data_IF_289759875651
#
_entry.id   IF_289759875651
#
_cell.length_a   1.000
_cell.length_b   1.000
_cell.length_c   1.000
_cell.angle_alpha   90.00
_cell.angle_beta   90.00
_cell.angle_gamma   90.00
#
_symmetry.space_group_name_H-M   'P 1'
#
loop_
_entity.id
_entity.type
_entity.pdbx_description
1 polymer ?
#
# COMPACT_ATOMS: atom_id res chain seq x y z
N UNK A 1 20.28 21.43 -9.30
CA UNK A 1 20.93 20.66 -8.23
C UNK A 1 20.49 20.81 -7.11
N UNK A 2 20.19 21.49 -6.51
CA UNK A 2 19.34 22.12 -5.36
C UNK A 2 17.95 21.33 -5.33
N UNK A 3 16.89 22.03 -6.25
CA UNK A 3 15.71 21.35 -6.36
C UNK A 3 15.63 19.55 -5.84
N UNK A 4 16.74 18.61 -6.85
CA UNK A 4 16.83 17.49 -6.48
C UNK A 4 17.07 16.85 -5.53
N UNK A 5 18.33 17.71 -4.73
CA UNK A 5 18.66 17.34 -3.55
C UNK A 5 17.68 17.17 -2.45
N UNK A 6 16.79 18.41 -2.50
CA UNK A 6 15.48 18.58 -1.59
C UNK A 6 14.35 17.73 -2.13
N UNK A 7 14.06 17.12 -3.08
CA UNK A 7 13.42 16.15 -3.29
C UNK A 7 14.32 14.69 -2.54
N UNK A 8 15.09 14.43 -2.38
CA UNK A 8 16.01 13.37 -2.40
C UNK A 8 15.58 13.21 -0.26
N UNK A 9 16.21 14.53 -0.20
CA UNK A 9 16.26 14.62 1.55
C UNK A 9 14.22 14.30 2.11
N UNK A 10 13.32 15.04 0.66
CA UNK A 10 11.66 14.60 1.53
C UNK A 10 11.68 13.48 1.11
N UNK A 11 12.26 12.61 0.51
CA UNK A 11 11.85 11.08 0.04
C UNK A 11 12.64 10.54 1.30
N UNK A 12 13.62 10.66 1.62
CA UNK A 12 14.71 10.18 3.12
C UNK A 12 13.56 10.20 4.39
N UNK A 13 13.37 11.36 4.38
CA UNK A 13 12.69 11.68 5.51
C UNK A 13 10.94 11.37 5.54
N UNK A 14 10.42 10.95 4.39
CA UNK A 14 9.20 10.07 4.50
C UNK A 14 9.57 8.92 4.89
N UNK A 15 10.56 8.08 4.22
CA UNK A 15 11.21 7.03 4.49
C UNK A 15 11.48 6.70 5.65
N UNK A 16 11.74 6.96 6.47
CA UNK A 16 12.75 7.49 7.99
C UNK A 16 11.16 7.86 9.12
N UNK A 17 10.48 9.06 8.84
CA UNK A 17 9.98 9.62 10.00
C UNK A 17 8.40 9.32 10.04
N UNK A 18 8.17 7.84 8.60
CA UNK A 18 6.66 8.52 8.11
C UNK A 18 6.33 7.17 8.91
N UNK A 19 6.53 6.28 9.55
CA UNK A 19 6.43 5.36 10.84
C UNK A 19 6.06 5.87 11.78
N UNK A 20 6.48 6.86 12.11
CA UNK A 20 6.10 7.77 13.21
C UNK A 20 4.81 8.41 13.42
N UNK A 21 4.78 9.42 12.06
CA UNK A 21 3.92 9.72 11.75
C UNK A 21 2.58 8.98 11.54
N UNK A 22 2.77 7.88 10.93
CA UNK A 22 1.82 6.79 10.95
C UNK A 22 1.03 5.99 12.29
N UNK A 23 2.10 6.13 13.37
CA UNK A 23 2.06 5.15 14.13
C UNK A 23 1.32 4.62 15.20
N UNK A 24 -0.04 5.50 15.48
CA UNK A 24 -0.64 5.26 16.22
C UNK A 24 -2.09 5.34 15.69
N UNK A 25 -2.41 5.12 14.69
CA UNK A 25 -3.86 5.52 14.14
C UNK A 25 -4.77 4.39 13.80
N UNK A 26 -4.83 3.39 14.67
CA UNK A 26 -5.64 2.27 14.57
C UNK A 26 -6.87 2.68 15.49
N UNK A 27 -6.99 3.57 14.90
CA UNK A 27 -8.23 4.34 16.25
C UNK A 27 -9.52 3.59 16.12
N UNK A 28 -10.50 2.88 16.72
CA UNK A 28 -11.79 2.50 16.36
C UNK A 28 -12.52 3.14 15.21
N UNK A 29 -12.69 4.95 15.55
CA UNK A 29 -13.17 5.87 14.91
C UNK A 29 -12.21 6.42 13.25
N UNK A 30 -11.41 5.34 12.78
CA UNK A 30 -10.67 5.89 11.65
C UNK A 30 -10.94 4.74 10.92
N UNK A 31 -11.49 5.23 9.60
CA UNK A 31 -12.15 4.47 8.03
C UNK A 31 -10.70 3.67 7.70
N UNK A 32 -10.43 2.13 8.26
CA UNK A 32 -9.78 1.10 7.24
C UNK A 32 -8.57 1.67 6.30
N UNK A 33 -9.94 1.43 5.13
CA UNK A 33 -9.78 2.53 3.93
C UNK A 33 -8.63 3.30 3.42
N UNK A 34 -8.90 4.50 4.65
CA UNK A 34 -8.06 5.50 4.39
C UNK A 34 -6.77 5.46 5.35
N UNK A 35 -6.71 4.61 6.38
CA UNK A 35 -5.57 3.90 7.26
C UNK A 35 -4.59 3.37 5.58
N UNK A 36 -5.10 2.07 5.27
CA UNK A 36 -4.59 1.67 3.87
C UNK A 36 -3.93 2.41 2.89
N UNK A 37 -4.91 3.48 2.74
CA UNK A 37 -4.57 4.55 1.73
C UNK A 37 -3.57 5.70 2.07
N UNK A 38 -3.09 5.86 3.14
CA UNK A 38 -1.94 6.46 3.70
C UNK A 38 -0.83 6.26 3.51
N UNK A 39 -0.96 4.76 3.85
CA UNK A 39 0.36 3.94 3.84
C UNK A 39 1.05 3.61 2.37
N UNK A 40 0.02 3.34 1.37
CA UNK A 40 0.25 3.22 0.08
C UNK A 40 0.87 4.49 -0.41
N UNK A 41 0.12 5.59 0.05
CA UNK A 41 0.17 7.19 -0.44
C UNK A 41 1.92 7.29 0.08
N UNK A 42 2.15 6.94 1.03
CA UNK A 42 3.40 6.91 1.57
C UNK A 42 4.59 6.61 1.30
N UNK A 43 4.25 5.52 0.37
CA UNK A 43 5.20 4.25 -0.33
C UNK A 43 5.26 5.07 -2.00
N UNK A 44 4.25 5.52 -2.55
CA UNK A 44 4.52 6.17 -3.31
C UNK A 44 4.62 7.16 -3.42
N UNK A 45 4.93 8.39 -2.16
CA UNK A 45 5.38 9.86 -2.79
C UNK A 45 6.83 9.48 -2.30
N UNK A 46 7.68 8.66 -1.19
CA UNK A 46 8.35 7.75 -1.50
C UNK A 46 9.17 7.58 -3.15
N UNK A 47 8.62 6.81 -3.94
CA UNK A 47 9.18 6.50 -4.94
C UNK A 47 8.54 7.65 -6.21
N UNK A 48 8.32 8.76 -6.25
CA UNK A 48 7.61 9.92 -6.52
C UNK A 48 8.42 10.58 -6.80
N UNK A 49 8.89 11.32 -5.62
CA UNK A 49 10.37 12.29 -5.16
C UNK A 49 11.27 11.45 -5.70
N UNK A 50 11.67 10.07 -5.62
CA UNK A 50 13.37 9.71 -5.88
C UNK A 50 13.40 9.80 -7.62
N UNK A 51 12.24 9.45 -8.61
CA UNK A 51 11.92 9.45 -9.20
C UNK A 51 12.02 11.01 -10.03
N UNK A 52 11.39 11.96 -9.40
CA UNK A 52 11.36 13.61 -10.27
C UNK A 52 13.26 14.15 -9.68
N UNK A 53 13.71 13.39 -8.50
CA UNK A 53 14.95 13.38 -8.13
C UNK A 53 16.44 13.23 -9.34
N UNK A 54 16.04 11.61 -9.26
CA UNK A 54 16.28 11.09 -10.55
C UNK A 54 16.45 11.93 -12.06
N UNK A 55 15.10 12.46 -12.24
CA UNK A 55 15.11 13.26 -13.54
C UNK A 55 15.46 14.10 -13.86
N UNK A 56 15.46 14.96 -12.68
CA UNK A 56 16.34 16.34 -12.38
C UNK A 56 17.86 15.97 -12.62
N UNK A 57 18.32 15.14 -12.20
CA UNK A 57 19.62 15.13 -12.15
C UNK A 57 20.09 14.72 -13.46
N UNK A 58 19.31 14.25 -14.35
CA UNK A 58 19.84 13.35 -15.75
C UNK A 58 19.51 14.73 -16.74
N UNK A 59 18.66 14.75 -16.39
CA UNK A 59 18.02 16.19 -17.64
C UNK A 59 17.88 17.38 -16.90
N UNK A 60 19.24 18.09 -16.43
CA UNK A 60 19.11 19.32 -15.75
C UNK A 60 18.60 20.60 -16.88
N UNK A 61 18.60 20.62 -17.68
CA UNK A 61 17.52 21.42 -18.99
C UNK A 61 15.84 21.28 -18.79
N UNK A 62 15.25 20.19 -18.29
CA UNK A 62 14.30 19.85 -17.67
C UNK A 62 13.56 21.73 -17.35
N UNK A 63 13.99 21.89 -16.16
CA UNK A 63 13.44 23.03 -16.04
C UNK A 63 14.03 24.63 -15.96
N UNK A 64 14.87 24.50 -17.05
CA UNK A 64 15.09 25.48 -18.56
C UNK A 64 14.75 26.51 -18.27
N UNK A 65 14.18 27.74 -17.70
CA UNK A 65 13.40 28.66 -17.92
C UNK A 65 13.99 29.66 -18.30
N UNK A 66 15.10 29.35 -19.42
CA UNK A 66 15.68 30.03 -20.34
C UNK A 66 15.34 31.31 -20.42
N UNK A 67 13.89 31.95 -20.90
CA UNK A 67 13.42 33.02 -20.91
C UNK A 67 13.34 33.93 -20.16
N UNK A 68 13.39 33.87 -18.33
CA UNK A 68 13.89 34.00 -17.51
C UNK A 68 15.30 34.68 -16.68
N UNK A 69 15.93 33.58 -17.23
CA UNK A 69 17.41 33.65 -16.51
C UNK A 69 18.58 34.64 -17.55
N UNK A 70 18.06 34.57 -18.60
CA UNK A 70 18.97 35.17 -19.94
C UNK A 70 18.40 36.56 -19.34
N UNK A 71 17.52 36.98 -18.95
CA UNK A 71 17.07 38.81 -18.58
C UNK A 71 18.25 38.89 -17.03
N UNK A 72 18.32 38.28 -16.49
CA UNK A 72 18.79 38.98 -15.01
C UNK A 72 20.50 38.21 -15.31
N UNK A 73 20.95 37.05 -15.90
CA UNK A 73 22.36 36.19 -16.02
C UNK A 73 23.34 37.14 -16.83
N UNK A 74 22.45 38.04 -17.76
CA UNK A 74 23.11 38.60 -18.81
C UNK A 74 24.23 40.16 -18.40
N UNK A 75 24.19 40.23 -17.13
CA UNK A 75 24.56 41.14 -16.90
C UNK A 75 25.91 40.89 -15.83
N UNK A 76 25.58 40.01 -15.10
CA UNK A 76 26.40 40.19 -14.39
C UNK A 76 27.17 38.48 -14.14
N UNK A 77 27.19 37.61 -14.88
CA UNK A 77 27.99 36.40 -14.91
C UNK A 77 28.98 36.10 -15.78
N UNK A 78 30.74 36.51 -15.57
CA UNK A 78 31.60 35.85 -16.79
C UNK A 78 31.02 34.29 -16.53
N UNK A 79 31.71 34.06 -17.38
CA UNK A 79 31.56 32.17 -18.09
C UNK A 79 31.99 31.41 -16.88
N UNK A 80 30.84 30.60 -16.12
CA UNK A 80 31.88 29.95 -15.49
C UNK A 80 32.20 28.48 -15.98
N UNK A 81 33.19 28.33 -16.50
CA UNK A 81 33.71 26.86 -17.53
C UNK A 81 33.13 25.58 -16.63
N UNK A 82 32.50 24.99 -17.67
CA UNK A 82 32.50 23.41 -16.87
C UNK A 82 33.31 22.77 -16.50
N UNK A 83 34.00 22.81 -15.24
CA UNK A 83 35.07 22.07 -14.47
C UNK A 83 34.51 20.58 -14.71
N UNK A 84 35.61 19.28 -15.10
CA UNK A 84 35.49 18.24 -15.07
C UNK A 84 35.06 17.98 -13.67
N UNK A 85 35.61 18.76 -12.60
CA UNK A 85 34.64 18.47 -10.85
C UNK A 85 33.34 18.82 -11.08
N UNK A 86 32.77 19.43 -11.59
CA UNK A 86 31.47 19.71 -11.57
C UNK A 86 30.32 18.75 -11.46
N UNK A 87 30.92 18.00 -13.20
CA UNK A 87 30.63 16.54 -13.47
C UNK A 87 30.17 15.46 -12.91
N UNK A 88 31.87 15.09 -12.51
CA UNK A 88 31.73 14.09 -11.12
C UNK A 88 30.96 14.07 -9.86
N UNK A 89 31.07 14.98 -9.47
CA UNK A 89 30.22 14.96 -8.02
C UNK A 89 28.87 14.88 -8.85
N UNK A 90 28.12 16.15 -9.92
CA UNK A 90 26.65 15.57 -10.71
C UNK A 90 26.04 14.26 -10.28
N UNK A 91 27.58 13.14 -11.57
CA UNK A 91 27.25 11.60 -11.44
C UNK A 91 27.30 10.94 -10.51
N UNK A 92 27.88 11.58 -9.01
CA UNK A 92 28.54 10.58 -8.16
C UNK A 92 26.81 10.86 -7.15
N UNK A 93 25.98 11.88 -7.31
CA UNK A 93 25.34 12.35 -6.38
C UNK A 93 23.81 11.95 -7.30
N UNK A 94 23.81 11.35 -8.54
CA UNK A 94 23.01 10.73 -9.73
C UNK A 94 22.71 9.14 -9.46
N UNK A 95 23.70 8.72 -8.91
CA UNK A 95 23.60 7.08 -8.48
C UNK A 95 22.77 6.88 -7.63
N UNK A 96 22.37 7.10 -6.72
CA UNK A 96 21.91 7.16 -6.00
C UNK A 96 20.66 6.90 -5.69
N UNK A 97 19.45 8.11 -6.51
CA UNK A 97 18.36 7.88 -7.24
C UNK A 97 18.31 6.51 -7.82
N UNK A 98 19.29 6.66 -8.45
CA UNK A 98 18.93 5.60 -10.04
C UNK A 98 19.09 3.83 -9.52
N UNK A 99 20.01 3.79 -8.36
CA UNK A 99 20.32 2.68 -7.74
C UNK A 99 19.12 1.93 -7.12
N UNK A 100 18.31 3.22 -6.17
CA UNK A 100 17.15 2.97 -5.94
C UNK A 100 16.04 2.37 -6.32
N UNK A 101 15.93 3.30 -7.79
CA UNK A 101 14.82 2.79 -8.80
C UNK A 101 14.86 1.06 -9.25
N UNK A 102 16.17 1.35 -9.88
CA UNK A 102 16.79 -0.11 -10.54
C UNK A 102 16.69 -1.20 -9.48
N UNK A 103 16.65 -1.09 -8.34
CA UNK A 103 16.84 -2.10 -7.30
C UNK A 103 15.44 -2.28 -7.23
N UNK A 104 14.45 -1.46 -6.82
CA UNK A 104 13.04 -1.31 -6.84
C UNK A 104 12.45 -1.95 -7.96
N UNK A 105 12.70 -1.87 -9.11
CA UNK A 105 12.42 -2.27 -10.71
C UNK A 105 12.59 -3.59 -10.90
N UNK A 106 13.82 -4.09 -9.92
CA UNK A 106 14.52 -5.05 -10.39
C UNK A 106 13.58 -6.46 -8.94
N UNK A 107 13.49 -6.19 -8.02
CA UNK A 107 12.95 -6.57 -7.06
C UNK A 107 11.14 -6.17 -7.59
N UNK A 108 10.25 -5.72 -8.02
CA UNK A 108 8.88 -5.59 -8.60
C UNK A 108 9.22 -6.57 -9.68
N UNK A 109 9.96 -6.25 -10.60
CA UNK A 109 9.70 -7.65 -11.74
C UNK A 109 9.85 -8.92 -11.21
N UNK A 110 11.11 -9.74 -10.04
CA UNK A 110 10.96 -10.88 -9.80
C UNK A 110 9.93 -11.22 -8.46
N UNK A 111 9.31 -10.14 -8.15
CA UNK A 111 7.91 -10.45 -7.38
C UNK A 111 6.92 -10.70 -7.71
N UNK A 112 6.84 -9.54 -8.83
CA UNK A 112 5.67 -10.01 -9.86
C UNK A 112 5.45 -11.20 -10.74
N UNK A 113 6.82 -11.71 -11.30
CA UNK A 113 6.76 -12.91 -11.73
C UNK A 113 6.54 -14.05 -10.98
N UNK A 114 6.93 -14.28 -9.74
CA UNK A 114 6.93 -14.70 -8.97
C UNK A 114 5.38 -15.24 -8.43
N UNK A 115 4.57 -13.95 -8.22
CA UNK A 115 3.40 -14.11 -7.74
C UNK A 115 2.38 -14.26 -8.88
N UNK A 116 3.14 -14.26 -10.44
CA UNK A 116 2.12 -14.72 -11.84
C UNK A 116 1.95 -16.26 -11.53
N UNK A 117 3.60 -16.56 -11.52
CA UNK A 117 3.73 -17.94 -11.31
C UNK A 117 2.83 -19.19 -10.57
N UNK A 118 2.92 -18.63 -9.08
CA UNK A 118 2.30 -19.25 -8.25
C UNK A 118 0.76 -19.24 -8.33
N UNK A 119 0.31 -17.98 -8.66
CA UNK A 119 -0.97 -17.86 -9.25
C UNK A 119 -1.34 -18.88 -10.23
N UNK A 120 -0.92 -18.93 -11.09
CA UNK A 120 -0.99 -20.00 -12.45
C UNK A 120 -1.02 -21.10 -11.62
N UNK A 121 -0.25 -21.87 -11.43
CA UNK A 121 -0.07 -23.60 -10.73
C UNK A 121 -1.33 -23.34 -9.82
N UNK A 122 -1.36 -22.16 -8.78
CA UNK A 122 -2.67 -22.54 -7.76
C UNK A 122 -4.38 -22.74 -8.46
N UNK A 123 -4.14 -21.94 -9.80
CA UNK A 123 -5.30 -21.83 -10.64
C UNK A 123 -5.44 -23.37 -11.36
N UNK A 124 -4.66 -24.05 -11.46
CA UNK A 124 -4.59 -25.22 -12.72
C UNK A 124 -4.95 -26.07 -11.26
N UNK A 125 -4.43 -26.41 -10.48
CA UNK A 125 -4.86 -26.88 -9.25
C UNK A 125 -6.38 -26.50 -8.72
N UNK A 126 -7.33 -25.77 -8.36
CA UNK A 126 -8.27 -25.58 -8.05
C UNK A 126 -9.36 -26.39 -9.80
N UNK A 127 -8.92 -25.77 -10.77
CA UNK A 127 -9.29 -25.97 -11.95
C UNK A 127 -10.35 -27.81 -11.79
N UNK A 128 -9.09 -28.89 -10.73
CA UNK A 128 -8.68 -29.73 -11.06
C UNK A 128 -9.94 -30.56 -9.29
N UNK A 129 -9.50 -29.50 -9.05
CA UNK A 129 -9.91 -29.91 -7.42
C UNK A 129 -11.47 -29.67 -6.82
N UNK A 130 -12.12 -28.34 -7.43
CA UNK A 130 -13.25 -27.40 -7.22
C UNK A 130 -13.78 -27.53 -7.86
N UNK A 131 -15.71 -27.57 -7.66
CA UNK A 131 -16.74 -27.16 -7.64
C UNK A 131 -17.38 -25.58 -7.79
N UNK A 132 -17.45 -25.55 -8.59
CA UNK A 132 -17.86 -23.70 -8.67
C UNK A 132 -19.29 -23.92 -8.60
N UNK A 133 -19.82 -23.39 -7.88
CA UNK A 133 -21.04 -22.36 -7.46
C UNK A 133 -21.48 -20.58 -7.75
N UNK A 134 -21.67 -20.18 -8.20
CA UNK A 134 -21.21 -18.50 -8.81
C UNK A 134 -19.84 -17.84 -8.97
N UNK A 135 -19.83 -17.52 -7.89
CA UNK A 135 -18.21 -16.89 -8.12
C UNK A 135 -17.73 -17.47 -6.88
N UNK A 136 -17.94 -18.65 -6.50
CA UNK A 136 -17.01 -19.07 -5.68
C UNK A 136 -16.60 -20.97 -5.76
N UNK A 137 -15.67 -21.05 -5.33
CA UNK A 137 -15.29 -22.14 -5.70
C UNK A 137 -15.11 -23.37 -4.57
N UNK A 138 -16.12 -24.28 -4.18
CA UNK A 138 -16.12 -25.05 -3.23
C UNK A 138 -14.97 -26.40 -3.33
N UNK A 139 -14.27 -26.62 -2.16
CA UNK A 139 -13.48 -27.52 -2.05
C UNK A 139 -14.13 -28.69 -0.61
N UNK A 140 -13.75 -29.76 -0.68
CA UNK A 140 -14.45 -31.05 -0.30
C UNK A 140 -13.50 -31.19 1.18
N UNK A 141 -13.49 -30.60 2.31
CA UNK A 141 -12.76 -30.34 3.41
C UNK A 141 -13.82 -30.05 4.85
N UNK A 142 -13.94 -30.47 5.72
CA UNK A 142 -14.34 -30.28 6.81
C UNK A 142 -14.15 -28.80 7.75
N UNK A 143 -12.71 -28.54 7.33
CA UNK A 143 -11.84 -27.38 8.00
C UNK A 143 -12.69 -26.06 7.55
N UNK A 144 -13.17 -25.03 8.28
CA UNK A 144 -14.08 -23.94 7.74
C UNK A 144 -12.80 -23.08 7.01
N UNK A 145 -12.05 -23.24 6.03
CA UNK A 145 -11.25 -22.62 5.11
C UNK A 145 -11.63 -21.49 4.58
N UNK A 146 -11.82 -20.05 3.71
CA UNK A 146 -11.90 -19.79 2.75
C UNK A 146 -10.28 -18.49 2.50
N UNK A 147 -10.52 -18.49 1.00
CA UNK A 147 -9.55 -17.28 1.04
C UNK A 147 -9.89 -16.36 -0.65
N UNK A 148 -9.51 -15.39 -0.64
CA UNK A 148 -9.52 -14.77 -2.37
C UNK A 148 -8.41 -15.39 -3.39
N UNK A 149 -8.23 -15.23 -4.30
CA UNK A 149 -7.45 -15.29 -5.50
C UNK A 149 -7.33 -13.98 -6.24
N UNK A 150 -6.49 -13.13 -6.19
CA UNK A 150 -6.46 -12.26 -6.97
C UNK A 150 -6.12 -12.21 -8.23
N UNK A 151 -6.61 -11.50 -9.28
CA UNK A 151 -5.93 -11.50 -10.93
C UNK A 151 -7.24 -10.94 -11.51
N UNK A 152 -7.31 -11.18 -12.95
CA UNK A 152 -8.23 -10.63 -13.71
C UNK A 152 -9.54 -11.22 -14.22
N UNK A 153 -9.34 -12.17 -13.21
CA UNK A 153 -10.41 -13.51 -13.13
C UNK A 153 -10.51 -13.90 -11.65
N UNK A 154 -10.69 -12.89 -10.56
CA UNK A 154 -10.84 -12.90 -9.07
C UNK A 154 -11.30 -13.85 -8.80
N UNK A 155 -11.43 -14.79 -7.63
CA UNK A 155 -12.08 -16.03 -7.41
C UNK A 155 -12.02 -16.34 -5.67
N UNK A 156 -13.47 -16.47 -5.43
CA UNK A 156 -13.34 -17.07 -3.51
C UNK A 156 -13.06 -19.01 -3.87
N UNK A 157 -12.13 -19.05 -3.08
CA UNK A 157 -12.07 -20.52 -2.59
C UNK A 157 -12.23 -20.45 -1.43
N UNK A 158 -13.54 -21.43 -0.66
CA UNK A 158 -14.16 -22.13 0.36
C UNK A 158 -14.40 -23.31 0.51
N UNK A 159 -13.97 -23.90 1.43
CA UNK A 159 -14.83 -25.28 1.74
C UNK A 159 -15.69 -25.91 2.24
N UNK A 160 -16.03 -26.64 2.57
CA UNK A 160 -18.12 -26.96 2.88
C UNK A 160 -17.81 -27.05 4.55
N UNK A 161 -16.65 -27.12 4.80
CA UNK A 161 -16.88 -26.32 6.66
C UNK A 161 -17.25 -25.30 7.01
N UNK A 162 -16.91 -24.44 5.68
CA UNK A 162 -17.55 -22.80 5.95
C UNK A 162 -19.12 -22.73 6.26
N UNK A 163 -19.91 -23.72 5.36
CA UNK A 163 -21.11 -23.95 5.01
C UNK A 163 -21.58 -24.18 7.07
N UNK A 164 -20.93 -25.20 6.96
CA UNK A 164 -21.38 -25.56 8.94
C UNK A 164 -21.51 -24.10 10.19
N UNK A 165 -20.55 -23.11 10.14
CA UNK A 165 -20.82 -21.96 9.97
C UNK A 165 -22.29 -21.37 11.12
N UNK A 166 -23.35 -21.97 9.62
CA UNK A 166 -24.28 -21.48 9.84
C UNK A 166 -24.53 -20.44 8.50
N UNK A 167 -25.81 -20.18 7.64
CA UNK A 167 -26.11 -19.24 6.77
C UNK A 167 -25.64 -17.78 6.73
N UNK A 168 -25.69 -17.01 7.45
CA UNK A 168 -25.45 -15.67 8.10
C UNK A 168 -24.03 -15.70 8.06
N UNK A 169 -23.42 -16.59 8.96
CA UNK A 169 -21.75 -16.69 9.14
C UNK A 169 -21.29 -16.57 7.68
N UNK A 170 -21.74 -17.97 6.96
CA UNK A 170 -21.58 -18.58 5.86
C UNK A 170 -21.06 -16.82 4.58
N UNK A 171 -22.11 -16.39 5.04
CA UNK A 171 -22.64 -15.68 3.94
C UNK A 171 -21.74 -14.05 4.11
N UNK A 172 -21.08 -13.81 5.43
CA UNK A 172 -20.67 -12.71 6.05
C UNK A 172 -18.62 -12.88 5.77
N UNK A 173 -18.57 -14.59 5.41
CA UNK A 173 -17.26 -14.76 5.31
C UNK A 173 -16.90 -15.05 3.63
N UNK A 174 -17.98 -14.92 2.90
CA UNK A 174 -17.97 -15.12 1.49
C UNK A 174 -17.68 -13.58 0.88
N UNK A 175 -18.78 -12.79 1.40
CA UNK A 175 -18.46 -11.57 1.26
C UNK A 175 -17.29 -10.66 2.13
N UNK A 176 -16.80 -11.06 2.92
CA UNK A 176 -15.38 -11.00 3.25
C UNK A 176 -14.35 -11.24 2.24
N UNK A 177 -13.81 -12.29 1.66
CA UNK A 177 -13.32 -12.70 0.85
C UNK A 177 -13.11 -12.25 -0.67
N UNK A 178 -14.45 -11.73 -0.95
CA UNK A 178 -15.10 -10.74 -2.02
C UNK A 178 -14.79 -9.33 -2.40
N UNK A 179 -14.63 -8.92 -0.80
CA UNK A 179 -14.15 -7.52 -0.23
C UNK A 179 -12.66 -7.70 -0.97
N UNK A 180 -11.72 -8.41 -0.77
CA UNK A 180 -10.40 -8.36 -1.02
C UNK A 180 -10.30 -8.46 -2.65
N UNK A 181 -10.90 -9.48 -3.00
CA UNK A 181 -10.88 -9.04 -4.72
C UNK A 181 -11.17 -7.46 -5.31
N UNK A 182 -12.85 -7.16 -4.97
CA UNK A 182 -13.30 -5.53 -5.17
C UNK A 182 -11.88 -4.75 -4.47
N UNK A 183 -11.48 -4.63 -3.62
CA UNK A 183 -10.60 -3.79 -3.21
C UNK A 183 -9.15 -4.31 -3.63
N UNK A 184 -8.76 -5.14 -4.65
CA UNK A 184 -7.40 -5.26 -4.75
C UNK A 184 -6.36 -5.55 -3.94
N UNK A 185 -6.85 -6.37 -2.52
CA UNK A 185 -6.24 -5.90 -1.86
C UNK A 185 -4.73 -7.21 -1.69
N UNK A 186 -4.88 -8.26 -2.44
CA UNK A 186 -3.19 -8.45 -3.06
C UNK A 186 -2.62 -7.65 -3.71
N UNK A 187 -3.17 -6.79 -4.85
CA UNK A 187 -1.96 -5.62 -4.52
C UNK A 187 -1.51 -5.07 -3.90
N UNK A 188 -1.97 -3.63 -2.75
CA UNK A 188 -1.65 -3.71 -1.81
C UNK A 188 -0.19 -4.33 -1.15
N UNK A 189 -0.59 -5.56 -0.58
CA UNK A 189 0.22 -6.54 0.19
C UNK A 189 1.36 -6.53 -0.63
N UNK A 190 1.19 -6.85 -1.98
CA UNK A 190 2.13 -7.02 -2.92
C UNK A 190 3.83 -5.80 -2.93
N UNK A 191 2.74 -4.58 -3.23
CA UNK A 191 2.87 -3.29 -3.30
C UNK A 191 3.96 -3.05 -1.66
N UNK A 192 3.32 -3.52 -0.61
CA UNK A 192 4.46 -3.34 0.71
C UNK A 192 5.52 -4.54 0.72
N UNK A 193 5.29 -5.59 0.05
CA UNK A 193 6.21 -6.78 0.38
C UNK A 193 7.31 -6.18 -0.69
N UNK A 194 7.41 -5.75 -1.81
CA UNK A 194 8.27 -5.25 -2.72
C UNK A 194 9.12 -4.45 -2.19
N UNK A 195 7.77 -3.43 -1.77
CA UNK A 195 8.48 -1.52 -0.98
C UNK A 195 10.08 -2.60 0.04
N UNK A 196 9.35 -3.24 1.09
CA UNK A 196 10.21 -4.07 2.44
C UNK A 196 11.62 -4.76 1.64
N UNK A 197 11.68 -5.71 0.96
CA UNK A 197 12.34 -6.50 0.23
C UNK A 197 13.53 -5.19 -0.55
N UNK A 198 12.78 -4.39 -1.16
CA UNK A 198 13.68 -3.26 -2.07
C UNK A 198 14.53 -2.23 -1.18
N UNK A 199 13.68 -1.70 -0.38
CA UNK A 199 14.64 -0.91 0.67
C UNK A 199 14.52 -1.19 2.32
N UNK A 200 14.69 -2.60 2.51
CA UNK A 200 14.71 -2.60 4.54
C UNK A 200 15.53 -2.14 4.96
N UNK A 201 15.98 -1.23 4.83
CA UNK A 201 16.69 -0.13 6.05
C UNK A 201 15.99 0.92 6.52
N UNK A 202 14.47 1.02 5.40
CA UNK A 202 14.23 2.09 5.45
C UNK A 202 12.38 2.13 6.55
N UNK A 203 13.06 2.23 7.32
CA UNK A 203 11.63 1.69 8.44
C UNK A 203 10.16 1.90 8.28
N UNK A 204 10.05 3.10 7.01
CA UNK A 204 8.58 2.76 6.46
C UNK A 204 8.52 1.48 5.18
N UNK A 205 9.65 1.15 5.00
CA UNK A 205 9.43 0.02 4.20
C UNK A 205 9.40 -0.77 4.79
N UNK A 206 10.22 -1.16 5.82
CA UNK A 206 10.27 -2.54 6.61
C UNK A 206 8.78 -3.06 7.22
N UNK A 207 8.11 -1.47 7.67
CA UNK A 207 7.29 -2.19 8.96
C UNK A 207 5.61 -1.60 7.93
N UNK A 208 5.88 -1.38 6.51
CA UNK A 208 4.62 -1.66 5.71
C UNK A 208 3.75 -2.89 5.42
N UNK A 209 4.33 -3.92 5.03
CA UNK A 209 3.88 -4.88 5.19
C UNK A 209 2.31 -5.39 6.00
N UNK A 210 3.25 -5.40 7.77
CA UNK A 210 2.54 -5.94 8.88
C UNK A 210 1.29 -4.90 8.54
N UNK A 211 1.30 -3.56 8.52
CA UNK A 211 0.31 -2.74 8.63
C UNK A 211 -0.64 -3.04 7.11
N UNK A 212 -0.18 -2.80 6.49
CA UNK A 212 -0.96 -2.89 5.34
C UNK A 212 -1.72 -4.31 5.03
N UNK A 213 -1.41 -5.33 5.40
CA UNK A 213 -2.33 -6.89 6.24
C UNK A 213 -2.81 -6.39 6.69
N UNK A 214 -3.24 -5.50 7.76
CA UNK A 214 -4.09 -5.26 9.21
C UNK A 214 -5.10 -4.63 8.18
N UNK A 215 -4.63 -3.48 7.77
CA UNK A 215 -5.16 -2.53 7.17
C UNK A 215 -6.33 -3.37 6.32
N UNK A 216 -5.63 -4.06 5.39
CA UNK A 216 -6.92 -4.58 4.08
C UNK A 216 -7.46 -5.77 4.97
N UNK A 217 -7.49 -6.51 5.67
CA UNK A 217 -8.41 -7.13 7.01
C UNK A 217 -9.45 -6.49 7.34
N UNK A 218 -9.06 -5.35 8.08
CA UNK A 218 -10.26 -4.18 8.57
C UNK A 218 -10.79 -3.91 7.26
N UNK A 219 -10.42 -3.01 6.20
CA UNK A 219 -11.58 -3.01 5.28
C UNK A 219 -11.73 -4.07 4.51
N UNK A 220 -11.75 -5.58 4.46
CA UNK A 220 -12.70 -6.45 4.15
C UNK A 220 -13.70 -6.59 5.57
N UNK A 221 -13.17 -6.58 6.72
CA UNK A 221 -14.11 -6.76 8.03
C UNK A 221 -15.11 -5.52 8.08
N UNK A 222 -14.65 -4.17 7.54
CA UNK A 222 -16.03 -3.46 7.50
C UNK A 222 -16.87 -3.34 6.46
N UNK A 223 -16.12 -4.09 5.11
CA UNK A 223 -17.20 -4.60 4.01
C UNK A 223 -18.07 -5.83 4.21
N UNK A 224 -18.05 -6.58 4.95
CA UNK A 224 -18.63 -7.29 5.17
C UNK A 224 -19.83 -7.34 6.49
N UNK A 225 -19.19 -6.26 7.60
CA UNK A 225 -19.87 -5.79 8.47
C UNK A 225 -20.76 -4.71 7.82
N UNK A 226 -21.35 -4.07 6.84
CA UNK A 226 -22.02 -3.30 5.99
C UNK A 226 -23.13 -3.75 5.51
N UNK A 227 -22.76 -5.00 4.86
CA UNK A 227 -23.83 -6.11 4.65
C UNK A 227 -24.53 -6.78 5.51
N UNK A 228 -23.76 -8.01 6.82
CA UNK A 228 -24.30 -8.57 7.23
C UNK A 228 -24.10 -8.22 8.92
N UNK A 229 -23.84 -6.71 9.21
CA UNK A 229 -23.93 -6.51 10.65
C UNK A 229 -22.26 -6.90 11.01
N UNK A 230 -21.62 -6.17 12.17
CA UNK A 230 -20.81 -6.49 12.70
C UNK A 230 -20.90 -7.28 13.71
N UNK A 231 -21.56 -7.76 14.43
CA UNK A 231 -21.63 -9.15 15.52
C UNK A 231 -21.79 -10.35 14.65
N UNK A 232 -22.40 -10.34 13.17
CA UNK A 232 -22.70 -11.59 12.70
C UNK A 232 -20.77 -11.64 12.07
N UNK A 233 -19.63 -10.74 11.92
CA UNK A 233 -18.87 -10.80 10.85
C UNK A 233 -17.82 -11.40 12.29
N UNK A 234 -17.94 -10.57 13.75
CA UNK A 234 -17.42 -10.86 14.64
C UNK A 234 -17.87 -12.82 15.12
N UNK A 235 -18.86 -12.87 14.76
CA UNK A 235 -19.23 -13.97 15.32
C UNK A 235 -18.61 -15.41 14.08
N UNK A 236 -18.38 -15.12 13.08
CA UNK A 236 -17.75 -16.14 11.85
C UNK A 236 -16.39 -15.95 11.86
N UNK A 237 -15.62 -14.78 12.05
CA UNK A 237 -14.16 -14.94 12.98
C UNK A 237 -13.61 -15.43 13.36
N UNK A 238 -14.64 -15.10 14.86
CA UNK A 238 -14.13 -16.57 15.89
C UNK A 238 -14.56 -17.57 15.68
N UNK A 239 -15.07 -17.83 15.07
CA UNK A 239 -15.90 -19.66 14.68
C UNK A 239 -14.43 -19.87 13.85
N UNK A 240 -14.20 -19.43 12.64
CA UNK A 240 -13.01 -19.27 11.62
C UNK A 240 -12.02 -19.49 12.34
N UNK A 241 -11.39 -18.75 13.32
CA UNK A 241 -10.27 -18.85 14.20
C UNK A 241 -9.85 -19.80 15.47
N UNK A 242 -11.16 -20.35 15.33
CA UNK A 242 -11.31 -21.53 16.11
C UNK A 242 -11.10 -22.59 15.71
N UNK A 243 -11.53 -23.27 14.60
CA UNK A 243 -11.10 -24.09 13.92
C UNK A 243 -9.90 -24.26 13.07
N UNK A 244 -9.46 -23.18 13.19
CA UNK A 244 -7.97 -23.52 12.71
C UNK A 244 -6.96 -23.91 13.50
N UNK A 245 -7.09 -25.80 13.72
CA UNK A 245 -6.26 -26.47 14.12
C UNK A 245 -5.04 -25.91 14.10
N UNK A 246 -3.79 -25.74 14.81
CA UNK A 246 -2.75 -25.47 15.23
C UNK A 246 -1.57 -26.46 14.57
N UNK A 247 -1.81 -26.26 13.07
CA UNK A 247 -0.53 -26.81 12.03
C UNK A 247 0.83 -26.09 12.61
N UNK A 248 1.61 -27.14 13.35
CA UNK A 248 2.87 -26.82 13.52
C UNK A 248 3.60 -26.42 12.32
N UNK A 249 4.29 -25.12 12.41
CA UNK A 249 4.82 -24.77 10.69
C UNK A 249 4.32 -24.04 9.64
N UNK A 250 3.09 -23.86 10.07
CA UNK A 250 2.42 -23.22 9.28
C UNK A 250 1.88 -21.43 9.83
N UNK A 251 2.45 -20.31 8.87
CA UNK A 251 2.53 -19.40 9.51
C UNK A 251 0.99 -19.09 9.83
N UNK A 252 0.59 -19.39 10.79
CA UNK A 252 -1.21 -18.31 11.10
C UNK A 252 -1.10 -17.02 11.22
N UNK A 253 -2.08 -16.62 10.44
CA UNK A 253 -2.57 -15.29 10.87
C UNK A 253 -1.79 -15.10 12.28
N UNK A 254 -1.24 -13.57 12.66
CA UNK A 254 -0.68 -13.46 13.86
C UNK A 254 -1.96 -13.38 14.67
N UNK A 255 -1.98 -13.86 15.66
CA UNK A 255 -3.05 -14.34 16.88
C UNK A 255 -3.53 -12.56 17.15
N UNK A 256 -2.43 -11.87 17.81
CA UNK A 256 -2.64 -10.52 17.78
C UNK A 256 -3.45 -9.62 16.53
N UNK A 257 -3.40 -10.12 15.29
CA UNK A 257 -3.84 -9.18 14.08
C UNK A 257 -5.81 -10.02 14.21
N UNK A 258 -6.06 -11.25 14.70
CA UNK A 258 -7.20 -11.69 14.86
C UNK A 258 -7.72 -10.87 16.47
N UNK A 259 -6.89 -10.73 17.16
CA UNK A 259 -7.33 -10.05 18.28
C UNK A 259 -7.91 -8.21 18.41
N UNK A 260 -7.13 -7.48 17.64
CA UNK A 260 -7.36 -6.44 17.24
C UNK A 260 -8.80 -6.23 15.97
N UNK A 261 -8.69 -7.27 15.00
CA UNK A 261 -9.85 -7.44 14.23
C UNK A 261 -11.24 -7.76 15.00
N UNK A 262 -11.02 -8.42 16.43
CA UNK A 262 -12.37 -8.83 16.95
C UNK A 262 -12.67 -7.38 18.18
N UNK A 263 -11.59 -6.89 18.38
CA UNK A 263 -12.18 -6.03 19.59
C UNK A 263 -12.68 -4.66 18.76
N UNK A 264 -11.85 -4.34 17.14
CA UNK A 264 -12.64 -3.52 16.06
C UNK A 264 -13.78 -3.62 16.08
N UNK A 265 -14.33 -5.23 15.70
CA UNK A 265 -16.01 -5.23 15.27
C UNK A 265 -16.67 -5.03 16.66
N UNK A 266 -16.30 -5.12 17.90
CA UNK A 266 -17.08 -4.68 19.05
C UNK A 266 -17.15 -3.68 19.19
N UNK A 267 -16.52 -2.15 19.14
CA UNK A 267 -16.70 -1.38 18.88
C UNK A 267 -17.31 -0.51 18.08
N UNK A 268 -17.27 -1.38 16.63
CA UNK A 268 -18.48 -0.69 15.56
C UNK A 268 -19.61 -0.90 16.15
N UNK A 269 -19.86 -2.13 16.40
CA UNK A 269 -21.87 -2.98 17.01
C UNK A 269 -21.76 -1.96 18.25
N UNK A 270 -20.97 -1.20 18.96
CA UNK A 270 -21.73 0.34 20.32
C UNK A 270 -21.51 1.66 19.88
N UNK A 271 -21.14 1.82 18.47
CA UNK A 271 -21.18 3.38 18.38
C UNK A 271 -22.31 3.61 17.14
N UNK A 272 -22.87 3.02 16.45
CA UNK A 272 -24.08 2.73 15.33
C UNK A 272 -22.90 3.39 14.37
N UNK A 273 -23.44 3.51 13.16
CA UNK A 273 -23.08 3.55 11.64
C UNK A 273 -23.11 5.33 11.32
N UNK A 274 -21.55 5.77 11.33
CA UNK A 274 -21.90 7.43 10.39
C UNK A 274 -21.73 7.22 9.05
N UNK A 275 -22.66 8.30 8.47
CA UNK A 275 -22.65 8.34 6.79
C UNK A 275 -21.80 7.73 6.09
N UNK A 276 -21.75 7.87 4.74
CA UNK A 276 -21.12 7.78 3.78
C UNK A 276 -20.37 9.15 3.08
N UNK A 277 -20.46 9.89 3.65
CA UNK A 277 -20.19 11.64 3.10
C UNK A 277 -18.78 11.68 3.50
N UNK A 278 -18.40 11.29 4.71
CA UNK A 278 -16.32 10.89 4.54
C UNK A 278 -15.38 10.26 3.55
N UNK A 279 -16.20 9.73 2.84
CA UNK A 279 -15.57 9.44 1.87
C UNK A 279 -15.09 10.00 0.47
N UNK A 280 -15.71 10.81 0.37
CA UNK A 280 -15.70 12.15 -0.50
C UNK A 280 -14.32 12.79 -0.22
N UNK A 281 -14.72 13.53 0.95
CA UNK A 281 -13.37 14.05 1.54
C UNK A 281 -11.88 13.36 1.68
N UNK A 282 -12.04 12.41 1.76
CA UNK A 282 -10.65 11.28 2.05
C UNK A 282 -9.79 11.06 0.58
N UNK A 283 -10.48 11.37 -0.46
CA UNK A 283 -9.80 11.05 -1.86
C UNK A 283 -8.72 12.47 -1.97
N UNK A 284 -9.07 13.05 -1.50
CA UNK A 284 -8.64 14.36 -1.27
C UNK A 284 -7.09 14.63 0.15
N UNK A 285 -7.46 13.81 0.94
CA UNK A 285 -6.54 13.61 1.66
C UNK A 285 -5.05 13.14 1.64
N UNK A 286 -6.02 11.81 0.77
CA UNK A 286 -4.50 10.95 0.02
C UNK A 286 -3.72 11.75 -1.15
N UNK A 287 -4.75 12.64 -1.76
CA UNK A 287 -3.96 13.07 -2.81
C UNK A 287 -3.10 14.27 -2.05
N UNK A 288 -3.61 14.65 -1.10
CA UNK A 288 -2.71 16.07 -0.28
C UNK A 288 -1.28 15.93 0.04
N UNK A 289 -0.99 14.50 0.52
CA UNK A 289 0.73 14.84 0.66
C UNK A 289 1.39 15.02 -1.38
N UNK A 290 0.68 14.25 -2.20
CA UNK A 290 1.28 14.55 -3.36
C UNK A 290 1.03 15.83 -3.89
N UNK A 291 0.02 16.64 -3.02
CA UNK A 291 -0.34 18.05 -3.88
C UNK A 291 0.06 19.30 -2.66
N UNK A 292 1.05 18.35 -1.40
CA UNK A 292 1.58 19.72 -0.29
C UNK A 292 2.66 19.22 -0.76
N UNK A 293 3.44 18.26 -1.61
CA UNK A 293 4.57 17.97 -2.00
C UNK A 293 5.15 18.91 -3.11
N UNK A 294 4.19 18.86 -3.74
CA UNK A 294 3.91 19.94 -4.89
C UNK A 294 4.14 21.22 -4.79
N UNK A 295 3.02 21.81 -3.80
CA UNK A 295 3.04 22.94 -3.39
C UNK A 295 3.98 23.68 -2.39
N UNK A 296 4.79 22.71 -1.48
CA UNK A 296 5.73 23.12 -0.65
C UNK A 296 7.18 23.44 -1.86
N UNK A 297 7.16 22.88 -2.89
CA UNK A 297 8.23 23.05 -3.86
C UNK A 297 8.23 24.29 -4.74
N UNK A 298 6.58 24.80 -4.88
CA UNK A 298 6.03 25.72 -5.70
C UNK A 298 6.21 27.12 -4.65
N UNK A 299 5.84 26.86 -3.15
CA UNK A 299 6.28 27.99 -2.46
C UNK A 299 7.35 28.34 -1.96
N UNK A 300 8.74 27.30 -1.60
CA UNK A 300 9.83 27.71 -1.64
C UNK A 300 10.56 28.13 -2.83
N UNK A 301 10.30 28.04 -3.85
CA UNK A 301 10.75 28.15 -5.09
C UNK A 301 10.36 29.81 -4.82
N UNK A 302 9.00 29.90 -4.35
CA UNK A 302 8.68 31.78 -4.82
C UNK A 302 9.15 32.48 -3.91
N UNK A 303 9.41 32.03 -2.42
CA UNK A 303 10.02 32.30 -1.57
C UNK A 303 11.71 33.09 -1.78
N UNK A 304 11.88 32.50 -2.25
CA UNK A 304 13.19 32.33 -3.05
C UNK A 304 13.45 33.44 -4.35
N UNK A 305 12.77 33.76 -4.92
CA UNK A 305 12.52 34.26 -5.74
C UNK A 305 12.10 35.94 -5.12
N UNK A 306 11.78 36.16 -4.24
CA UNK A 306 11.61 37.49 -3.53
C UNK A 306 12.15 38.08 -2.54
N UNK A 307 13.22 37.43 -2.56
CA UNK A 307 14.51 38.06 -1.71
C UNK A 307 15.58 38.12 -2.83
#
# INVERSE_FOLDING_TARGET
MTVALVLMAGAALIGVAGPACLGPTVRPSLLPAAALATWLGALLAFLVLTTLSATLLLFPHVLDTSGVRTLVGGCLSGTVPHSSFGTLVQLGISLLPLTILARVAVVAIRSLRSARRRRARHFWMLRAASCRSGEVHWIDDPRPIAYSLGGARGAVVATHGVRHLGERQCAAVIEHEMAHIRGWHHAAVLCADIAAAALPMLPLMRRAPAMVRLMVELAADDAAARVHGPPTVHAALLAMSQSAVAVPGVLHMSSESVAVRLLWLRTQGATGRTPMGRTRLMLGFALLPTTLAGSAVVALFRAYCTL
#
